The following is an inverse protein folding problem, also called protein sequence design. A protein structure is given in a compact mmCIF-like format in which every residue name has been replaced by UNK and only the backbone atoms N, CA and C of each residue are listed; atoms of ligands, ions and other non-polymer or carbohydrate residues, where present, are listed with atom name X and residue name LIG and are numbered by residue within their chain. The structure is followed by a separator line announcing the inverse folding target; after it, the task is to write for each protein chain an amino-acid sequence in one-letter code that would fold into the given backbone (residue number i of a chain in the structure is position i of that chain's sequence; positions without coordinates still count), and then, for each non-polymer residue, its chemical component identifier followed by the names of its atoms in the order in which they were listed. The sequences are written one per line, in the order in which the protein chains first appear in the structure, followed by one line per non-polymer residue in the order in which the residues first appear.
data_IF_116486402470
#
_entry.id   IF_116486402470
#
_cell.length_a   1.000
_cell.length_b   1.000
_cell.length_c   1.000
_cell.angle_alpha   90.00
_cell.angle_beta   90.00
_cell.angle_gamma   90.00
#
_symmetry.space_group_name_H-M   'P 1'
#
loop_
_entity.id
_entity.type
_entity.pdbx_description
1 polymer ?
#
# COMPACT_ATOMS: atom_id res chain seq x y z
N UNK A 1 12.26 13.35 13.48
CA UNK A 1 10.71 14.35 12.73
C UNK A 1 11.62 15.54 13.10
N UNK A 2 11.39 16.46 12.39
CA UNK A 2 11.40 18.38 12.48
C UNK A 2 9.80 18.81 12.16
N UNK A 3 9.66 19.96 13.16
CA UNK A 3 8.24 20.36 13.14
C UNK A 3 7.12 20.01 12.52
N UNK A 4 7.53 20.29 10.91
CA UNK A 4 7.01 20.46 9.72
C UNK A 4 6.55 19.02 9.79
N UNK A 5 7.19 17.97 9.42
CA UNK A 5 7.12 16.88 9.70
C UNK A 5 6.31 16.16 10.47
N UNK A 6 6.71 16.52 12.08
CA UNK A 6 5.47 16.29 13.07
C UNK A 6 3.80 16.43 12.68
N UNK A 7 3.68 17.62 12.35
CA UNK A 7 2.46 18.48 11.70
C UNK A 7 1.62 17.04 10.51
N UNK A 8 2.29 16.92 9.38
CA UNK A 8 1.98 15.98 8.88
C UNK A 8 1.74 14.62 9.57
N UNK A 9 2.97 14.15 10.53
CA UNK A 9 3.00 12.92 10.31
C UNK A 9 1.13 12.30 11.55
N UNK A 10 1.30 13.88 12.51
CA UNK A 10 -0.24 13.80 12.95
C UNK A 10 -1.18 13.46 12.29
N UNK A 11 -1.21 14.30 11.50
CA UNK A 11 -2.38 14.75 10.64
C UNK A 11 -2.60 12.95 9.52
N UNK A 12 -1.53 12.76 9.14
CA UNK A 12 -1.85 10.93 8.24
C UNK A 12 -2.20 10.19 9.77
N UNK A 13 -1.66 10.07 10.81
CA UNK A 13 -1.99 9.43 11.76
C UNK A 13 -3.49 9.72 12.46
N UNK A 14 -4.24 10.66 12.43
CA UNK A 14 -5.33 11.57 12.50
C UNK A 14 -6.36 11.11 11.24
N UNK A 15 -5.54 10.96 10.01
CA UNK A 15 -7.03 10.53 9.10
C UNK A 15 -7.00 8.74 9.02
N UNK A 16 -5.61 8.05 9.53
CA UNK A 16 -6.26 6.39 9.43
C UNK A 16 -6.56 6.58 10.79
N UNK A 17 -6.99 7.14 11.83
CA UNK A 17 -7.48 7.18 12.69
C UNK A 17 -8.87 6.97 12.21
N UNK A 18 -9.33 8.16 11.68
CA UNK A 18 -11.24 8.33 11.28
C UNK A 18 -11.51 7.97 10.28
N UNK A 19 -10.40 6.72 9.82
CA UNK A 19 -10.97 5.38 8.36
C UNK A 19 -10.85 4.61 8.44
N UNK A 20 -10.78 3.51 7.43
CA UNK A 20 -10.41 2.20 7.48
C UNK A 20 -9.23 1.88 8.21
N UNK A 21 -8.17 2.32 8.31
CA UNK A 21 -7.02 2.07 8.74
C UNK A 21 -6.81 2.04 10.51
N UNK A 22 -7.80 2.69 11.42
CA UNK A 22 -8.15 2.13 12.87
C UNK A 22 -8.30 0.82 12.57
N UNK A 23 -8.71 0.12 11.81
CA UNK A 23 -9.10 -1.32 12.26
C UNK A 23 -7.74 -2.14 11.83
N UNK A 24 -6.87 -1.52 10.85
CA UNK A 24 -5.31 -1.97 11.30
C UNK A 24 -4.48 -1.86 12.18
N UNK A 25 -4.87 -0.32 12.69
CA UNK A 25 -3.84 0.91 13.91
C UNK A 25 -4.59 -0.46 15.42
N UNK A 26 -5.60 0.09 15.23
CA UNK A 26 -5.63 -0.24 16.89
C UNK A 26 -6.29 -1.79 17.23
N UNK A 27 -6.93 -2.43 16.08
CA UNK A 27 -7.35 -3.91 16.16
C UNK A 27 -6.68 -4.64 15.06
N UNK A 28 -6.69 -6.28 15.33
CA UNK A 28 -5.99 -6.97 14.56
C UNK A 28 -7.04 -7.49 13.49
N UNK A 29 -8.06 -6.98 13.07
CA UNK A 29 -9.23 -7.05 11.92
C UNK A 29 -9.03 -7.06 10.43
N UNK A 30 -7.81 -5.91 10.26
CA UNK A 30 -7.27 -5.85 9.07
C UNK A 30 -6.18 -6.26 8.93
N UNK A 31 -5.23 -6.77 8.32
CA UNK A 31 -3.92 -7.31 7.99
C UNK A 31 -3.53 -5.54 7.56
N UNK A 32 -3.69 -5.25 6.96
CA UNK A 32 -3.72 -3.72 5.68
C UNK A 32 -4.46 -3.25 5.66
N UNK A 33 -4.19 -1.41 5.67
CA UNK A 33 -5.30 -0.68 5.13
C UNK A 33 -4.37 0.57 4.83
N UNK A 34 -5.07 1.21 3.69
CA UNK A 34 -5.17 2.36 2.88
C UNK A 34 -5.05 3.30 4.25
N UNK A 35 -4.34 4.69 3.99
CA UNK A 35 -4.39 5.81 4.50
C UNK A 35 -4.91 6.59 3.95
N UNK A 36 -3.93 7.19 2.49
CA UNK A 36 -3.91 8.47 1.78
C UNK A 36 -3.27 7.88 0.07
N UNK A 37 -4.26 8.68 -0.21
CA UNK A 37 -4.15 8.52 -2.03
C UNK A 37 -3.49 9.80 -2.19
N UNK A 38 -2.41 9.86 -3.07
CA UNK A 38 -1.44 11.23 -3.60
C UNK A 38 -1.48 11.14 -4.86
N UNK A 39 -1.87 12.29 -5.75
CA UNK A 39 -1.71 12.46 -7.13
C UNK A 39 -0.12 13.54 -7.67
N UNK A 40 0.57 13.06 -7.76
CA UNK A 40 2.32 13.77 -7.89
C UNK A 40 2.68 14.00 -8.96
N UNK A 41 3.10 15.44 -9.74
CA UNK A 41 2.79 15.66 -11.16
C UNK A 41 4.62 15.44 -11.29
N UNK A 42 4.95 14.12 -11.28
CA UNK A 42 6.59 13.39 -10.86
C UNK A 42 6.77 13.35 -12.95
N UNK A 43 5.91 13.17 -13.73
CA UNK A 43 5.96 13.19 -15.05
C UNK A 43 5.76 14.86 -16.05
N UNK A 44 5.46 15.80 -14.74
CA UNK A 44 5.54 17.19 -15.56
C UNK A 44 6.91 17.28 -16.32
N UNK A 45 6.35 17.89 -17.68
CA UNK A 45 7.56 18.23 -18.60
C UNK A 45 8.13 19.84 -17.51
N UNK A 46 7.02 20.68 -16.81
CA UNK A 46 7.71 21.69 -15.62
C UNK A 46 8.55 21.27 -14.83
N UNK A 47 9.97 21.42 -14.83
CA UNK A 47 10.80 21.31 -13.83
C UNK A 47 10.74 21.66 -12.25
N UNK A 48 10.10 22.64 -12.15
CA UNK A 48 9.71 23.53 -11.05
C UNK A 48 8.53 22.89 -10.10
N UNK A 49 7.60 21.95 -11.06
CA UNK A 49 6.56 21.30 -10.58
C UNK A 49 6.96 19.93 -10.27
N UNK A 50 7.84 19.61 -11.36
CA UNK A 50 8.34 17.98 -10.65
C UNK A 50 9.09 17.86 -9.62
N UNK A 51 10.42 19.20 -9.29
CA UNK A 51 11.13 18.88 -8.14
C UNK A 51 10.14 19.13 -7.05
N UNK A 52 9.09 20.09 -6.96
CA UNK A 52 8.02 20.27 -5.81
C UNK A 52 7.86 18.77 -5.67
N UNK A 53 7.02 18.46 -6.55
CA UNK A 53 6.44 17.13 -6.34
C UNK A 53 7.15 16.04 -5.72
N UNK A 54 8.71 16.18 -6.40
CA UNK A 54 9.53 15.16 -5.60
C UNK A 54 9.62 15.24 -4.17
N UNK A 55 9.93 16.29 -3.93
CA UNK A 55 10.50 16.89 -2.45
C UNK A 55 9.04 16.77 -1.40
N UNK A 56 7.74 16.88 -2.01
CA UNK A 56 7.23 16.20 -1.45
C UNK A 56 7.03 14.53 -0.83
N UNK A 57 7.34 14.00 -2.08
CA UNK A 57 7.48 12.56 -2.13
C UNK A 57 8.40 12.11 -1.12
N UNK A 58 9.86 12.74 -1.16
CA UNK A 58 10.57 12.32 -0.14
C UNK A 58 10.48 12.91 1.34
N UNK A 59 9.52 13.85 1.81
CA UNK A 59 9.30 13.93 2.82
C UNK A 59 8.47 13.16 3.71
N UNK A 60 7.35 12.58 2.81
CA UNK A 60 6.78 11.35 2.94
C UNK A 60 7.59 10.04 3.19
N UNK A 61 7.99 9.77 1.85
CA UNK A 61 8.90 8.69 2.50
C UNK A 61 9.87 8.53 3.88
N UNK A 62 10.66 10.24 4.28
CA UNK A 62 10.63 9.94 5.55
C UNK A 62 9.84 10.25 6.79
N UNK A 63 8.93 10.36 6.69
CA UNK A 63 7.59 10.11 7.32
C UNK A 63 7.43 8.75 7.82
N UNK A 64 7.00 8.32 6.65
CA UNK A 64 6.80 7.11 6.32
C UNK A 64 7.73 6.17 7.05
N UNK A 65 9.25 6.35 6.70
CA UNK A 65 9.78 5.37 7.74
C UNK A 65 10.00 5.40 8.98
N UNK A 66 9.64 7.35 9.42
CA UNK A 66 9.79 7.17 11.25
C UNK A 66 8.62 6.83 11.75
N UNK A 67 7.74 7.04 11.00
CA UNK A 67 6.52 6.01 11.71
C UNK A 67 6.52 4.47 11.62
N UNK A 68 7.18 4.04 10.92
CA UNK A 68 7.60 2.37 10.80
C UNK A 68 8.12 1.72 11.89
N UNK A 69 7.56 1.59 13.05
CA UNK A 69 7.94 0.93 14.48
C UNK A 69 7.35 -0.48 14.65
N UNK A 70 8.64 -1.29 15.48
CA UNK A 70 8.20 -2.17 15.52
C UNK A 70 7.31 -3.19 14.67
N UNK A 71 6.26 -3.99 14.70
CA UNK A 71 5.79 -4.45 14.12
C UNK A 71 4.90 -3.46 12.96
N UNK A 72 4.66 -2.33 13.17
CA UNK A 72 4.22 -1.44 11.68
C UNK A 72 4.86 -1.48 11.37
N UNK A 73 4.41 -1.05 9.67
CA UNK A 73 5.18 -0.47 8.55
C UNK A 73 4.23 0.12 7.62
N UNK A 74 4.81 1.22 7.62
CA UNK A 74 4.03 2.49 6.49
C UNK A 74 4.85 2.41 5.19
N UNK A 75 4.35 2.09 3.96
CA UNK A 75 4.64 1.73 2.76
C UNK A 75 4.26 2.92 1.74
N UNK A 76 4.99 4.08 1.27
CA UNK A 76 4.33 4.48 -0.27
C UNK A 76 4.30 3.15 -1.45
N UNK A 77 3.31 3.18 -1.81
CA UNK A 77 3.14 2.26 -2.55
C UNK A 77 2.80 3.29 -4.42
N UNK A 78 3.63 3.14 -5.18
CA UNK A 78 3.30 4.04 -7.04
C UNK A 78 2.57 2.88 -7.15
N UNK A 79 1.83 3.71 -7.81
CA UNK A 79 1.45 2.52 -9.05
C UNK A 79 1.47 2.31 -10.39
N UNK A 80 1.29 1.45 -10.94
CA UNK A 80 1.68 1.31 -12.00
C UNK A 80 1.06 2.21 -13.45
N UNK A 81 -0.64 2.24 -12.88
CA UNK A 81 -1.02 2.95 -13.81
C UNK A 81 -1.31 4.91 -13.24
N UNK A 82 -0.81 5.66 -14.44
CA UNK A 82 -0.63 6.77 -13.96
C UNK A 82 -1.03 7.59 -15.66
N UNK A 83 -1.15 9.18 -15.28
CA UNK A 83 -1.49 9.49 -16.72
C UNK A 83 0.14 9.90 -16.56
N UNK A 84 0.40 11.17 -18.27
CA UNK A 84 1.16 11.73 -18.73
C UNK A 84 2.16 12.75 -18.03
N UNK A 85 1.38 12.92 -16.68
CA UNK A 85 1.85 13.99 -16.00
C UNK A 85 2.00 13.66 -14.54
N UNK A 86 0.82 12.82 -14.11
CA UNK A 86 0.97 12.41 -12.85
C UNK A 86 1.24 11.11 -12.61
N UNK A 87 1.56 10.36 -11.32
CA UNK A 87 2.33 9.20 -10.32
C UNK A 87 0.95 9.34 -9.92
N UNK A 88 0.32 8.49 -9.58
CA UNK A 88 -0.69 7.88 -8.47
C UNK A 88 0.48 6.97 -7.33
N UNK A 89 0.08 7.53 -6.12
CA UNK A 89 0.61 6.69 -5.17
C UNK A 89 0.16 6.52 -3.47
N UNK A 90 -0.19 5.25 -3.08
CA UNK A 90 -0.81 5.16 -2.38
C UNK A 90 -0.01 5.24 -0.81
N UNK A 91 -0.21 5.59 0.45
CA UNK A 91 0.25 5.11 1.52
C UNK A 91 -0.36 4.39 2.26
N UNK A 92 0.45 2.72 2.85
CA UNK A 92 -0.27 2.11 2.86
C UNK A 92 0.39 1.75 4.62
N UNK A 93 -0.63 1.42 5.43
CA UNK A 93 0.16 0.73 6.61
C UNK A 93 -0.35 -0.45 6.56
N UNK A 94 1.01 -1.76 7.63
CA UNK A 94 0.13 -2.93 8.14
C UNK A 94 1.03 -3.11 8.98
N UNK A 95 0.41 -4.02 9.56
CA UNK A 95 1.37 -5.01 10.86
C UNK A 95 2.41 -6.19 10.10
N UNK A 96 3.53 -6.16 10.03
CA UNK A 96 4.29 -6.95 9.37
C UNK A 96 3.63 -8.35 9.95
N UNK A 97 3.75 -8.62 11.26
CA UNK A 97 3.58 -9.75 11.76
C UNK A 97 2.12 -10.82 10.53
N UNK A 98 1.39 -9.98 10.92
CA UNK A 98 -0.14 -10.25 10.57
C UNK A 98 0.07 -10.42 8.73
N UNK A 99 0.74 -9.39 8.25
CA UNK A 99 0.83 -9.52 6.90
C UNK A 99 1.38 -10.42 5.90
N UNK A 100 2.43 -10.80 6.76
CA UNK A 100 3.17 -12.09 6.49
C UNK A 100 2.54 -13.51 6.69
N UNK A 101 1.25 -13.34 7.61
CA UNK A 101 0.46 -14.94 8.04
C UNK A 101 -0.74 -14.85 7.01
N UNK A 102 -0.82 -14.13 6.14
CA UNK A 102 -1.68 -13.57 5.80
C UNK A 102 -1.36 -14.45 3.87
N UNK A 103 0.28 -13.93 3.71
CA UNK A 103 1.03 -14.37 2.88
C UNK A 103 1.49 -15.49 2.63
N UNK A 104 1.35 -15.94 3.91
CA UNK A 104 1.46 -17.54 4.14
C UNK A 104 0.54 -18.64 3.88
N UNK A 105 -0.45 -18.09 4.40
CA UNK A 105 -1.71 -18.76 4.32
C UNK A 105 -2.11 -19.02 2.61
N UNK A 106 -1.63 -18.28 2.08
CA UNK A 106 -1.92 -18.01 0.49
C UNK A 106 -0.33 -17.96 -0.46
N UNK A 107 0.22 -19.11 0.24
CA UNK A 107 1.32 -19.28 -0.19
C UNK A 107 1.20 -20.37 -1.94
N UNK A 108 0.39 -20.97 -2.17
CA UNK A 108 0.01 -21.82 -3.28
C UNK A 108 -0.34 -20.68 -4.34
N UNK A 109 -0.58 -19.77 -4.22
CA UNK A 109 -1.25 -18.35 -5.12
C UNK A 109 0.27 -17.81 -5.35
N UNK A 110 0.66 -17.39 -4.51
CA UNK A 110 2.24 -16.23 -4.57
C UNK A 110 3.26 -17.05 -4.62
N UNK A 111 3.17 -18.51 -4.72
CA UNK A 111 4.07 -19.06 -5.63
C UNK A 111 3.76 -19.03 -6.88
N UNK A 112 3.07 -18.45 -7.52
CA UNK A 112 2.71 -18.61 -9.36
C UNK A 112 2.93 -17.32 -9.69
N UNK A 113 3.00 -16.30 -8.82
CA UNK A 113 3.84 -15.28 -9.18
C UNK A 113 5.10 -14.85 -8.70
N UNK A 114 5.90 -15.88 -8.69
CA UNK A 114 7.58 -16.00 -8.37
C UNK A 114 7.47 -15.70 -7.20
N UNK A 115 6.95 -15.90 -5.82
CA UNK A 115 6.84 -15.23 -4.92
C UNK A 115 7.44 -15.81 -3.63
N UNK A 116 8.50 -16.33 -3.09
CA UNK A 116 9.18 -17.42 -2.00
C UNK A 116 8.10 -16.88 -0.08
N UNK A 117 8.34 -18.41 0.27
CA UNK A 117 8.20 -17.62 1.65
C UNK A 117 9.59 -16.76 2.44
N UNK A 118 9.34 -16.02 3.21
CA UNK A 118 9.87 -15.36 3.37
C UNK A 118 10.48 -13.79 2.47
N UNK A 119 9.80 -13.94 1.94
CA UNK A 119 9.42 -12.45 0.78
C UNK A 119 8.91 -11.25 2.05
N UNK A 120 9.72 -10.35 2.20
CA UNK A 120 8.74 -9.07 3.28
C UNK A 120 7.93 -8.85 2.57
N UNK A 121 6.79 -8.60 3.63
CA UNK A 121 5.07 -8.04 2.93
C UNK A 121 5.85 -6.70 1.96
N UNK A 122 6.19 -5.67 2.35
CA UNK A 122 6.59 -4.91 1.46
C UNK A 122 7.05 -5.23 0.08
N UNK A 123 8.04 -6.16 -0.36
CA UNK A 123 8.05 -6.71 -1.33
C UNK A 123 6.59 -7.04 -2.01
N UNK A 124 6.10 -7.81 -1.55
CA UNK A 124 4.57 -9.26 -2.07
C UNK A 124 3.94 -7.71 -2.53
N UNK A 125 3.52 -6.59 -1.67
CA UNK A 125 3.11 -5.25 -2.06
C UNK A 125 3.37 -4.62 -3.75
N UNK A 126 4.69 -4.92 -3.43
CA UNK A 126 5.31 -3.66 -4.98
C UNK A 126 5.31 -4.68 -6.02
N UNK A 127 5.41 -6.02 -5.89
CA UNK A 127 4.86 -7.00 -6.83
C UNK A 127 3.07 -7.36 -6.99
N UNK A 128 2.86 -7.06 -6.73
CA UNK A 128 1.05 -7.31 -6.41
C UNK A 128 0.68 -5.77 -7.64
N UNK A 129 1.47 -4.71 -7.43
CA UNK A 129 0.88 -3.66 -7.73
C UNK A 129 1.46 -3.95 -9.63
N UNK A 130 2.11 -4.47 -9.98
CA UNK A 130 2.87 -4.85 -11.18
C UNK A 130 2.19 -5.98 -11.86
N UNK A 131 1.88 -6.85 -11.26
CA UNK A 131 1.02 -7.70 -11.24
C UNK A 131 -0.16 -7.49 -12.68
N UNK A 132 -0.62 -8.91 -13.47
CA UNK A 132 -1.68 -8.56 -14.68
C UNK A 132 -2.99 -8.42 -13.71
N UNK A 133 -3.98 -8.29 -14.03
CA UNK A 133 -5.09 -7.69 -13.46
C UNK A 133 -5.89 -8.57 -12.63
N UNK A 134 -5.92 -10.02 -12.71
CA UNK A 134 -6.94 -10.62 -12.16
C UNK A 134 -6.10 -11.17 -11.08
N UNK A 135 -4.13 -11.24 -10.86
CA UNK A 135 -3.57 -11.47 -9.99
C UNK A 135 -3.51 -9.98 -8.94
N UNK A 136 -3.48 -9.46 -9.50
CA UNK A 136 -3.54 -8.55 -8.84
C UNK A 136 -4.79 -7.93 -8.09
N UNK A 137 -5.71 -8.18 -8.33
CA UNK A 137 -6.91 -8.27 -7.90
C UNK A 137 -6.80 -8.65 -6.60
N UNK A 138 -6.75 -10.61 -7.31
CA UNK A 138 -6.79 -11.48 -6.17
C UNK A 138 -5.73 -11.25 -4.99
N UNK A 139 -4.75 -10.63 -5.07
CA UNK A 139 -3.13 -10.23 -3.96
C UNK A 139 -3.75 -9.50 -3.39
N UNK A 140 -4.11 -8.12 -3.86
CA UNK A 140 -4.93 -7.15 -3.05
C UNK A 140 -6.20 -7.58 -2.29
N UNK A 141 -6.90 -8.72 -2.35
CA UNK A 141 -7.91 -9.05 -1.45
C UNK A 141 -7.18 -9.83 -0.71
N UNK A 142 -6.72 -10.54 -0.23
CA UNK A 142 -5.59 -11.23 0.37
C UNK A 142 -4.80 -10.24 1.39
N UNK A 143 -4.01 -9.40 1.06
CA UNK A 143 -3.45 -8.17 1.72
C UNK A 143 -4.38 -7.74 2.43
N UNK A 144 -5.71 -6.94 2.26
CA UNK A 144 -6.62 -6.13 2.36
C UNK A 144 -7.63 -7.35 3.97
N UNK A 145 -6.90 -8.54 3.45
CA UNK A 145 -7.49 -9.63 4.58
C UNK A 145 -8.86 -10.02 4.41
N UNK A 146 -9.18 -10.19 3.11
CA UNK A 146 -10.76 -10.41 2.75
C UNK A 146 -10.66 -12.31 2.73
N UNK A 147 -11.84 -13.23 2.76
CA UNK A 147 -11.68 -14.20 2.46
C UNK A 147 -11.82 -14.44 1.33
N UNK A 148 -11.61 -15.70 1.39
CA UNK A 148 -10.90 -16.38 -0.14
C UNK A 148 -12.29 -15.85 -1.06
N UNK A 149 -13.51 -16.99 -0.56
CA UNK A 149 -14.68 -17.06 -1.26
C UNK A 149 -15.31 -15.51 -1.67
N UNK A 150 -15.08 -14.39 -0.65
CA UNK A 150 -15.07 -12.88 -1.39
C UNK A 150 -14.00 -12.38 -2.53
N UNK A 151 -12.70 -13.04 -2.58
CA UNK A 151 -11.41 -12.70 -3.63
C UNK A 151 -12.04 -13.36 -4.87
N UNK A 152 -12.74 -14.83 -4.85
CA UNK A 152 -13.16 -15.54 -5.95
C UNK A 152 -14.05 -14.51 -6.39
N UNK A 153 -15.25 -14.59 -5.86
CA UNK A 153 -16.66 -13.89 -6.23
C UNK A 153 -15.98 -12.89 -7.30
N UNK A 154 -15.21 -11.56 -6.37
CA UNK A 154 -14.72 -10.55 -6.92
C UNK A 154 -14.21 -10.65 -8.24
N UNK A 155 -12.76 -11.08 -8.47
CA UNK A 155 -12.10 -11.56 -9.44
C UNK A 155 -12.95 -12.30 -10.69
N UNK A 156 -14.01 -13.41 -10.17
CA UNK A 156 -14.43 -13.64 -11.30
C UNK A 156 -16.11 -13.25 -12.04
N UNK A 157 -16.53 -11.77 -11.45
CA UNK A 157 -17.35 -11.25 -11.79
C UNK A 157 -16.75 -10.07 -12.48
N UNK A 158 -15.13 -9.50 -12.10
CA UNK A 158 -14.34 -8.91 -13.15
C UNK A 158 -13.75 -9.73 -14.71
N UNK A 159 -14.35 -10.73 -14.45
CA UNK A 159 -13.77 -11.89 -16.03
C UNK A 159 -14.77 -12.02 -16.55
N UNK A 160 -16.47 -11.83 -16.21
CA UNK A 160 -17.34 -12.16 -17.07
C UNK A 160 -17.69 -10.71 -17.74
N UNK A 161 -16.99 -9.71 -17.32
CA UNK A 161 -17.57 -8.95 -18.28
C UNK A 161 -16.39 -8.11 -19.59
#
# INVERSE_FOLDING_TARGET
MTNAEKVIADSLILNALDHEAIYTLIDTLKPMSSIQFYRLPLLSNNTVQKDSAYQVLATLQNIANKLSVADWQFVLQPFERGDSIYKNIELYVFRKSKLQQKIEEQTTFYKTLGITSGASPATVLAITEYEQKYNRWRSYGYLFGYPEYAVDFFVNAGKSQ
#
